data_IF_713452699805
#
_entry.id   IF_713452699805
#
_cell.length_a   1.000
_cell.length_b   1.000
_cell.length_c   1.000
_cell.angle_alpha   90.00
_cell.angle_beta   90.00
_cell.angle_gamma   90.00
#
_symmetry.space_group_name_H-M   'P 1'
#
loop_
_entity.id
_entity.type
_entity.pdbx_description
1 polymer ?
#
# COMPACT_ATOMS: atom_id res chain seq x y z
N UNK A 1 -33.41 -1.08 -51.93
CA UNK A 1 -34.46 -1.50 -50.38
C UNK A 1 -33.40 -2.10 -49.59
N UNK A 2 -32.56 -1.37 -49.02
CA UNK A 2 -31.90 -2.40 -47.31
C UNK A 2 -31.27 -0.80 -46.72
N UNK A 3 -32.03 -0.42 -45.92
CA UNK A 3 -31.65 0.61 -45.13
C UNK A 3 -31.32 0.16 -43.31
N UNK A 4 -30.34 -0.12 -42.84
CA UNK A 4 -30.37 -0.62 -41.89
C UNK A 4 -28.82 0.03 -40.75
N UNK A 5 -28.82 1.11 -40.87
CA UNK A 5 -27.37 1.74 -40.05
C UNK A 5 -27.79 1.67 -38.25
N UNK A 6 -27.43 1.05 -37.97
CA UNK A 6 -27.27 0.71 -36.76
C UNK A 6 -26.72 1.78 -35.82
N UNK A 7 -27.76 2.73 -34.91
CA UNK A 7 -26.87 3.26 -34.33
C UNK A 7 -26.78 2.65 -32.88
N UNK A 8 -25.84 2.26 -32.52
CA UNK A 8 -25.15 1.69 -31.09
C UNK A 8 -24.21 3.29 -30.73
N UNK A 9 -24.86 3.90 -30.67
CA UNK A 9 -23.65 5.06 -29.32
C UNK A 9 -23.93 4.45 -27.95
N UNK A 10 -23.27 3.28 -28.19
CA UNK A 10 -23.22 2.83 -26.01
C UNK A 10 -21.97 3.90 -25.23
N UNK A 11 -23.11 4.77 -25.14
CA UNK A 11 -22.40 5.99 -23.83
C UNK A 11 -21.27 4.57 -23.19
N UNK A 12 -20.69 4.33 -23.08
CA UNK A 12 -19.78 4.05 -22.32
C UNK A 12 -19.09 5.59 -21.06
N UNK A 13 -20.16 5.62 -19.80
CA UNK A 13 -20.38 6.13 -18.93
C UNK A 13 -19.24 5.57 -18.11
N UNK A 14 -17.81 5.33 -18.20
CA UNK A 14 -16.65 5.03 -17.49
C UNK A 14 -16.03 6.50 -17.53
N UNK A 15 -15.39 6.94 -16.33
CA UNK A 15 -14.59 7.73 -15.75
C UNK A 15 -14.67 8.68 -15.28
N UNK A 16 -15.46 9.22 -14.36
CA UNK A 16 -14.70 10.50 -13.21
C UNK A 16 -15.32 10.15 -12.14
N UNK A 17 -14.49 8.35 -11.49
CA UNK A 17 -14.00 8.72 -9.91
C UNK A 17 -13.18 9.88 -9.59
N UNK A 18 -13.63 10.98 -9.79
CA UNK A 18 -12.85 12.00 -8.61
C UNK A 18 -13.48 12.23 -7.45
N UNK A 19 -12.21 10.96 -6.50
CA UNK A 19 -12.09 11.48 -5.32
C UNK A 19 -10.76 11.50 -4.88
N UNK A 20 -10.02 11.77 -4.72
CA UNK A 20 -8.93 11.36 -4.37
C UNK A 20 -8.65 11.75 -2.94
N UNK A 21 -9.11 10.95 -1.69
CA UNK A 21 -7.71 9.99 -0.73
C UNK A 21 -6.48 9.45 -1.89
N UNK A 22 -5.11 10.11 -1.99
CA UNK A 22 -4.55 9.59 -2.77
C UNK A 22 -4.02 8.25 -3.40
N UNK A 23 -4.26 8.11 -4.78
CA UNK A 23 -4.17 7.13 -5.19
C UNK A 23 -3.37 5.94 -4.71
N UNK A 24 -1.69 6.91 -3.70
CA UNK A 24 -1.15 6.17 -3.77
C UNK A 24 -0.06 6.89 -2.21
N UNK A 25 0.65 6.42 -1.97
CA UNK A 25 1.54 7.45 -1.28
C UNK A 25 2.34 8.32 -1.62
N UNK A 26 2.32 9.16 -2.98
CA UNK A 26 3.30 9.50 -3.09
C UNK A 26 3.69 11.05 -2.83
N UNK A 27 2.90 11.36 -1.91
CA UNK A 27 2.88 12.76 -1.09
C UNK A 27 3.71 12.20 0.23
N UNK A 28 4.06 11.09 0.87
CA UNK A 28 4.57 10.71 2.09
C UNK A 28 4.87 9.74 2.21
N UNK A 29 5.50 9.24 1.02
CA UNK A 29 6.45 8.15 0.56
C UNK A 29 8.29 8.10 1.34
N UNK A 30 8.32 9.57 1.83
CA UNK A 30 9.37 9.22 3.13
C UNK A 30 9.83 8.85 4.23
N UNK A 31 7.99 8.31 4.60
CA UNK A 31 7.87 7.59 5.81
C UNK A 31 8.25 6.00 5.52
N UNK A 32 8.57 5.72 4.70
CA UNK A 32 8.91 4.15 3.57
C UNK A 32 10.33 4.09 3.80
N UNK A 33 10.83 2.77 4.03
CA UNK A 33 12.19 2.61 3.81
C UNK A 33 12.14 2.85 2.57
N UNK A 34 13.36 3.43 2.21
CA UNK A 34 13.24 3.81 0.08
C UNK A 34 12.71 4.31 -0.14
N UNK A 35 11.51 5.03 0.06
CA UNK A 35 10.43 5.46 -0.22
C UNK A 35 9.69 4.44 -1.11
N UNK A 36 9.39 3.56 -0.63
CA UNK A 36 8.88 1.79 -1.30
C UNK A 36 7.78 1.51 -0.23
N UNK A 37 6.60 1.59 -0.50
CA UNK A 37 5.44 1.32 0.05
C UNK A 37 5.20 -0.41 0.54
N UNK A 38 4.32 -0.44 1.55
CA UNK A 38 4.32 -2.18 1.87
C UNK A 38 3.61 -2.43 0.53
N UNK A 39 3.67 -3.98 -0.23
CA UNK A 39 2.66 -4.42 -0.84
C UNK A 39 2.37 -5.96 -0.66
N UNK A 40 1.34 -5.88 -1.87
CA UNK A 40 0.55 -7.53 -1.19
C UNK A 40 -0.24 -7.56 -0.42
N UNK A 41 -0.30 -6.56 0.35
CA UNK A 41 -1.34 -6.30 1.63
C UNK A 41 -2.89 -5.97 0.64
N UNK A 42 -3.30 -7.00 0.08
CA UNK A 42 -4.53 -6.29 -1.30
C UNK A 42 -6.03 -7.10 -0.12
N UNK A 43 -6.09 -6.74 0.98
CA UNK A 43 -7.05 -7.66 2.15
C UNK A 43 -8.09 -6.70 2.54
N UNK A 44 -8.54 -5.48 1.90
CA UNK A 44 -8.94 -4.70 2.41
C UNK A 44 -10.38 -4.75 1.86
N UNK A 45 -11.76 -4.70 2.53
CA UNK A 45 -12.93 -4.77 1.93
C UNK A 45 -13.74 -3.88 1.53
N UNK A 46 -14.46 -3.85 0.22
CA UNK A 46 -14.66 -2.67 -0.67
C UNK A 46 -15.42 -1.84 0.42
N UNK A 47 -15.61 -0.28 -0.02
CA UNK A 47 -16.43 0.70 1.25
C UNK A 47 -18.10 -0.27 1.28
N UNK A 48 -18.19 0.07 2.13
CA UNK A 48 -20.11 -0.54 2.85
C UNK A 48 -20.73 0.34 1.85
N UNK A 49 -22.20 0.08 0.73
CA UNK A 49 -23.09 0.37 0.19
C UNK A 49 -23.92 1.18 0.92
N UNK A 50 -24.50 2.40 0.56
CA UNK A 50 -25.54 2.82 1.47
C UNK A 50 -26.68 2.35 0.69
N UNK A 51 -27.81 2.26 1.60
CA UNK A 51 -29.14 1.86 1.28
C UNK A 51 -29.84 3.07 1.36
N UNK A 52 -30.95 3.09 0.12
CA UNK A 52 -32.12 3.79 0.64
C UNK A 52 -31.73 5.15 -0.07
N UNK A 53 -31.03 5.03 -0.98
CA UNK A 53 -30.21 6.32 -1.72
C UNK A 53 -30.61 6.57 -3.36
N UNK A 54 -31.83 6.06 -3.84
CA UNK A 54 -32.63 5.75 -4.73
C UNK A 54 -33.56 7.07 -4.21
N UNK A 55 -33.72 8.10 -5.32
CA UNK A 55 -34.34 9.53 -5.30
C UNK A 55 -34.05 10.50 -4.22
N UNK A 56 -32.62 10.36 -4.07
CA UNK A 56 -32.19 10.89 -3.26
C UNK A 56 -31.58 12.25 -4.32
N UNK A 57 -31.53 13.88 -3.89
CA UNK A 57 -31.39 14.77 -4.56
C UNK A 57 -29.81 14.69 -4.80
N UNK A 58 -29.29 14.97 -6.53
CA UNK A 58 -27.99 14.89 -6.54
C UNK A 58 -27.09 13.61 -5.55
N UNK A 59 -27.38 12.67 -5.73
CA UNK A 59 -26.76 11.64 -4.92
C UNK A 59 -25.02 11.53 -5.11
N UNK A 60 -24.87 11.59 -6.60
CA UNK A 60 -22.88 11.36 -6.74
C UNK A 60 -22.33 12.59 -6.19
N UNK A 61 -22.71 13.62 -6.24
CA UNK A 61 -21.99 15.15 -5.51
C UNK A 61 -22.45 14.37 -3.91
N UNK A 62 -23.14 14.30 -3.26
CA UNK A 62 -23.46 14.15 -2.02
C UNK A 62 -23.01 12.94 -1.52
N UNK A 63 -23.30 12.04 -2.02
CA UNK A 63 -22.69 10.89 -1.24
C UNK A 63 -21.33 10.57 -1.45
N UNK A 64 -20.49 11.52 -2.26
CA UNK A 64 -19.22 10.61 -3.02
C UNK A 64 -18.36 9.67 -1.61
N UNK A 65 -18.66 10.27 -0.54
CA UNK A 65 -17.94 9.48 1.15
C UNK A 65 -17.84 7.93 0.15
N UNK A 66 -19.42 7.38 0.12
CA UNK A 66 -19.84 6.26 -0.17
C UNK A 66 -19.44 5.20 -1.23
N UNK A 67 -19.17 6.33 -2.51
CA UNK A 67 -18.72 5.86 -3.12
C UNK A 67 -17.02 5.45 -3.43
N UNK A 68 -16.40 6.11 -2.69
CA UNK A 68 -15.19 5.72 -2.69
C UNK A 68 -14.45 4.76 -2.28
N UNK A 69 -13.94 4.28 -3.28
CA UNK A 69 -13.20 2.67 -3.56
C UNK A 69 -12.31 2.55 -1.37
N UNK A 70 -12.09 1.26 -1.73
CA UNK A 70 -11.11 1.02 -0.84
C UNK A 70 -10.17 0.19 -0.77
N UNK A 71 -8.70 0.14 -0.56
CA UNK A 71 -8.63 1.29 0.76
C UNK A 71 -8.25 2.34 0.85
N UNK A 72 -8.27 3.60 1.47
CA UNK A 72 -7.71 4.78 1.41
C UNK A 72 -6.24 5.21 1.66
N UNK A 73 -5.94 5.45 0.89
CA UNK A 73 -4.35 5.74 1.21
C UNK A 73 -4.39 7.36 1.57
N UNK A 74 -3.78 7.10 3.09
CA UNK A 74 -3.80 8.60 4.17
C UNK A 74 -2.42 8.57 3.92
N UNK A 75 -1.90 10.12 3.67
CA UNK A 75 -1.01 10.91 4.22
C UNK A 75 -0.85 11.94 5.56
N UNK A 76 -1.06 11.58 6.60
CA UNK A 76 -1.79 12.18 7.68
C UNK A 76 -0.96 13.43 7.64
N UNK A 77 -1.61 14.81 7.90
CA UNK A 77 -1.66 15.94 7.91
C UNK A 77 -1.81 16.64 9.11
N UNK A 78 -1.20 17.60 9.75
CA UNK A 78 -0.95 18.34 10.83
C UNK A 78 -0.76 19.28 10.62
N UNK A 79 -1.26 20.84 11.04
CA UNK A 79 -0.81 22.22 10.74
C UNK A 79 0.33 22.19 9.08
N UNK A 80 -0.26 21.44 8.45
CA UNK A 80 -0.20 21.92 6.64
C UNK A 80 1.36 20.77 6.59
N UNK A 81 2.22 20.32 7.39
CA UNK A 81 2.99 19.28 7.29
C UNK A 81 2.33 17.26 7.38
N UNK A 82 3.17 16.93 5.94
CA UNK A 82 3.25 15.53 6.87
C UNK A 82 4.12 14.72 7.85
N UNK A 83 3.54 13.91 8.28
CA UNK A 83 3.83 13.12 9.59
C UNK A 83 4.15 11.52 9.50
N UNK A 84 3.61 11.21 8.97
CA UNK A 84 3.63 9.48 8.49
C UNK A 84 1.75 8.85 7.47
N UNK A 85 2.26 7.96 6.87
CA UNK A 85 0.97 7.24 6.19
C UNK A 85 0.14 5.61 6.65
N UNK A 86 -0.71 6.05 5.94
CA UNK A 86 -1.71 4.96 6.50
C UNK A 86 -2.45 4.53 5.61
N UNK A 87 -2.50 3.29 5.41
CA UNK A 87 -3.33 2.41 4.69
C UNK A 87 -4.86 2.02 5.20
N UNK A 88 -5.41 2.48 4.90
CA UNK A 88 -7.10 2.25 5.35
C UNK A 88 -8.04 1.57 5.03
N UNK A 89 -8.88 0.50 5.72
CA UNK A 89 -9.86 -0.40 5.16
C UNK A 89 -11.31 0.37 5.53
N UNK A 90 -11.82 1.03 3.93
CA UNK A 90 -12.71 1.77 4.32
C UNK A 90 -14.14 0.74 4.67
N UNK A 91 -14.12 -0.30 4.25
CA UNK A 91 -14.80 -1.52 4.57
C UNK A 91 -15.25 -1.87 6.02
N UNK A 92 -13.71 -2.16 6.87
CA UNK A 92 -13.73 -2.45 8.29
C UNK A 92 -13.77 -0.91 9.40
N UNK A 93 -13.05 -0.04 8.55
CA UNK A 93 -13.21 0.82 9.60
C UNK A 93 -11.88 0.81 10.22
N UNK A 94 -11.05 0.51 10.11
CA UNK A 94 -9.63 0.33 10.56
C UNK A 94 -8.16 0.53 9.48
N UNK A 95 -7.27 1.38 10.45
CA UNK A 95 -5.83 0.86 9.29
C UNK A 95 -5.56 -0.18 9.13
N UNK A 96 -5.22 -0.82 8.14
CA UNK A 96 -4.69 -2.37 7.87
C UNK A 96 -2.94 -2.05 8.18
N UNK A 97 -2.47 -1.00 8.03
CA UNK A 97 -1.10 0.14 8.72
C UNK A 97 -1.01 1.10 8.60
N UNK A 98 -0.02 1.53 9.06
CA UNK A 98 0.76 2.90 9.64
C UNK A 98 2.18 2.82 9.13
N UNK A 99 3.02 3.42 8.33
CA UNK A 99 4.29 3.58 8.37
C UNK A 99 4.74 4.89 8.59
N UNK A 100 5.74 5.19 9.47
CA UNK A 100 6.44 5.91 10.13
C UNK A 100 7.73 6.19 10.11
N UNK A 101 8.75 7.38 10.04
CA UNK A 101 10.19 7.17 10.31
C UNK A 101 10.06 7.35 12.42
N UNK A 102 10.81 6.85 13.24
CA UNK A 102 10.51 6.86 14.85
C UNK A 102 11.41 8.12 15.25
N UNK A 103 10.89 8.74 15.82
CA UNK A 103 12.21 9.79 16.07
C UNK A 103 12.75 9.28 17.27
N UNK A 104 14.00 8.82 16.98
CA UNK A 104 14.91 8.00 18.19
C UNK A 104 15.72 9.00 18.97
N UNK A 105 15.72 10.07 18.80
CA UNK A 105 16.69 11.15 19.63
C UNK A 105 15.78 12.18 20.64
N UNK A 106 14.62 11.78 20.13
CA UNK A 106 13.56 13.28 21.11
C UNK A 106 12.84 12.33 22.58
N UNK A 107 13.05 13.15 23.44
CA UNK A 107 12.04 12.31 24.50
C UNK A 107 10.48 11.93 23.98
N UNK A 108 10.08 10.67 24.55
CA UNK A 108 8.71 9.84 24.98
C UNK A 108 7.76 11.16 24.91
N UNK A 109 6.48 11.94 23.94
CA UNK A 109 5.82 12.53 24.75
C UNK A 109 4.25 12.42 24.33
N UNK A 110 3.37 12.00 24.51
CA UNK A 110 2.18 11.55 24.44
C UNK A 110 1.69 13.20 24.63
N UNK A 111 1.42 14.19 23.23
CA UNK A 111 0.36 14.78 23.64
C UNK A 111 -0.70 14.78 22.84
N UNK A 112 -1.87 14.84 23.89
CA UNK A 112 -3.49 14.91 23.44
C UNK A 112 -3.82 13.63 23.61
N UNK A 113 -5.28 13.69 23.14
CA UNK A 113 -5.75 12.33 23.00
C UNK A 113 -7.21 12.16 21.91
N UNK A 114 -7.12 11.03 20.69
CA UNK A 114 -7.88 10.64 19.93
C UNK A 114 -9.16 11.25 19.72
N UNK A 115 -9.02 12.48 19.12
CA UNK A 115 -10.42 13.16 19.20
C UNK A 115 -10.45 13.59 17.43
N UNK A 116 -10.01 13.64 16.76
CA UNK A 116 -9.56 14.39 15.40
C UNK A 116 -9.79 13.22 14.30
N UNK A 117 -10.30 13.84 13.21
CA UNK A 117 -11.28 12.58 12.31
C UNK A 117 -10.34 13.48 10.93
N UNK A 118 -10.50 13.17 9.69
CA UNK A 118 -10.21 12.83 8.49
C UNK A 118 -11.23 13.62 7.57
N UNK A 119 -11.25 15.19 7.63
CA UNK A 119 -12.56 15.34 6.45
C UNK A 119 -12.44 15.14 5.05
N UNK A 120 -11.04 14.84 4.11
CA UNK A 120 -10.77 13.90 3.00
C UNK A 120 -10.93 12.35 2.65
N UNK A 121 -11.45 11.89 4.24
CA UNK A 121 -11.99 10.45 3.88
C UNK A 121 -13.93 10.41 3.85
N UNK A 122 -14.69 11.82 3.92
CA UNK A 122 -15.84 12.25 4.16
C UNK A 122 -15.99 12.40 2.62
N UNK A 123 -15.36 13.24 1.41
CA UNK A 123 -15.38 14.02 0.68
C UNK A 123 -14.00 14.53 0.32
N UNK A 124 -13.50 14.67 -1.07
CA UNK A 124 -12.34 14.74 -2.00
C UNK A 124 -11.67 16.18 -1.35
N UNK A 125 -13.24 16.93 -1.80
CA UNK A 125 -12.77 18.72 -2.00
C UNK A 125 -12.72 18.82 -0.49
N UNK A 126 -13.34 18.62 0.49
CA UNK A 126 -12.30 19.14 2.33
C UNK A 126 -11.16 18.49 2.01
N UNK A 127 -10.89 19.53 3.21
CA UNK A 127 -9.83 19.65 3.99
C UNK A 127 -8.81 18.45 4.26
N UNK A 128 -7.73 18.14 4.16
CA UNK A 128 -6.98 17.00 4.21
C UNK A 128 -6.30 17.16 5.17
N UNK A 129 -5.99 18.20 6.16
CA UNK A 129 -5.49 18.56 7.66
C UNK A 129 -6.90 17.49 8.71
N UNK A 130 -6.09 16.83 9.47
CA UNK A 130 -6.90 16.31 10.55
C UNK A 130 -8.03 17.55 11.63
N UNK A 131 -8.91 17.05 11.75
CA UNK A 131 -9.97 18.38 12.52
C UNK A 131 -10.91 17.49 13.95
N UNK A 132 -10.57 18.35 14.57
CA UNK A 132 -11.92 17.75 15.78
C UNK A 132 -13.39 17.96 15.32
N UNK A 133 -14.30 16.97 15.92
CA UNK A 133 -15.53 16.80 15.48
C UNK A 133 -16.27 17.72 14.87
N UNK A 134 -16.45 18.79 15.73
CA UNK A 134 -17.08 19.97 15.47
C UNK A 134 -16.66 21.05 14.20
N UNK A 135 -15.66 21.28 14.08
CA UNK A 135 -14.74 21.84 13.05
C UNK A 135 -14.75 20.77 11.17
N UNK A 136 -14.85 19.63 11.53
CA UNK A 136 -14.92 18.56 10.76
C UNK A 136 -16.74 18.86 9.97
N UNK A 137 -17.90 18.59 10.90
CA UNK A 137 -19.14 18.63 10.95
C UNK A 137 -19.43 19.93 10.14
N UNK A 138 -18.73 21.27 10.68
CA UNK A 138 -18.96 22.18 9.88
C UNK A 138 -18.64 22.60 8.62
N UNK A 139 -17.40 21.94 8.34
CA UNK A 139 -16.89 22.14 6.92
C UNK A 139 -17.48 20.88 6.22
N UNK A 140 -18.12 19.83 6.39
CA UNK A 140 -18.84 18.73 6.37
C UNK A 140 -20.63 19.75 5.63
N UNK A 141 -20.82 20.41 6.48
CA UNK A 141 -21.91 21.36 6.24
C UNK A 141 -21.86 22.40 5.07
N UNK A 142 -21.13 22.44 5.08
CA UNK A 142 -20.38 23.81 3.49
C UNK A 142 -20.94 23.35 2.71
N UNK A 143 -20.10 21.78 2.34
CA UNK A 143 -19.59 21.50 1.48
C UNK A 143 -21.33 20.59 0.93
N UNK A 144 -22.23 20.55 1.59
CA UNK A 144 -23.25 19.97 1.77
C UNK A 144 -24.44 20.97 0.98
N UNK A 145 -23.93 22.40 1.65
CA UNK A 145 -24.41 23.95 0.70
C UNK A 145 -24.34 24.20 -0.50
N UNK A 146 -22.77 23.76 -1.36
CA UNK A 146 -22.30 24.16 -2.55
C UNK A 146 -22.58 23.23 -3.68
N UNK A 147 -23.18 21.77 -2.75
CA UNK A 147 -23.51 20.90 -3.71
C UNK A 147 -24.72 20.33 -4.14
N UNK A 148 -26.00 21.69 -3.68
CA UNK A 148 -27.36 21.65 -3.42
C UNK A 148 -27.93 20.52 -3.07
N UNK A 149 -27.13 19.62 -1.89
CA UNK A 149 -27.78 18.83 -0.77
C UNK A 149 -28.72 19.54 -0.01
N UNK A 150 -29.28 18.60 0.57
CA UNK A 150 -29.85 19.12 1.92
C UNK A 150 -30.11 18.33 3.23
N UNK A 151 -29.77 19.17 4.43
CA UNK A 151 -29.83 18.42 5.51
C UNK A 151 -31.40 17.65 6.34
N UNK A 152 -32.16 18.26 5.52
CA UNK A 152 -33.61 16.92 5.47
C UNK A 152 -33.65 15.66 4.91
N UNK A 153 -32.52 15.40 4.43
CA UNK A 153 -31.78 13.82 3.67
C UNK A 153 -31.09 13.78 5.04
N UNK A 154 -31.45 12.34 5.82
CA UNK A 154 -30.55 11.70 6.93
C UNK A 154 -28.87 11.56 6.58
N UNK A 155 -28.87 10.69 5.01
CA UNK A 155 -27.96 10.27 4.90
C UNK A 155 -27.01 11.78 4.26
N UNK A 156 -27.11 12.60 4.18
CA UNK A 156 -26.48 14.04 4.07
C UNK A 156 -25.90 14.50 4.92
N UNK A 157 -26.54 13.96 6.56
CA UNK A 157 -26.15 15.03 7.63
C UNK A 157 -24.74 14.85 8.17
N UNK A 158 -24.17 16.04 8.47
CA UNK A 158 -22.71 15.89 8.43
C UNK A 158 -22.00 15.16 9.72
N UNK A 159 -22.81 14.22 10.90
CA UNK A 159 -22.46 13.32 11.65
C UNK A 159 -22.56 11.69 10.94
N UNK A 160 -23.65 11.74 9.92
CA UNK A 160 -24.06 10.85 9.32
C UNK A 160 -23.02 10.01 8.07
N UNK A 161 -22.43 11.41 7.56
CA UNK A 161 -21.61 11.30 6.30
C UNK A 161 -20.32 11.10 7.09
N UNK A 162 -19.67 11.21 8.18
CA UNK A 162 -18.74 11.58 8.65
C UNK A 162 -18.84 9.84 9.61
N UNK A 163 -19.24 9.70 10.40
CA UNK A 163 -19.63 7.59 10.49
C UNK A 163 -19.71 6.79 9.56
N UNK A 164 -19.98 7.36 8.34
CA UNK A 164 -20.03 6.25 7.31
C UNK A 164 -18.65 6.12 6.83
N UNK A 165 -18.17 7.37 7.17
CA UNK A 165 -16.91 7.42 6.42
C UNK A 165 -15.55 6.71 6.95
N UNK A 166 -15.62 6.71 8.17
CA UNK A 166 -14.52 6.25 9.28
C UNK A 166 -15.59 5.91 10.82
N UNK A 167 -14.39 5.43 11.61
CA UNK A 167 -14.50 4.83 12.58
C UNK A 167 -14.93 6.65 13.91
N UNK A 168 -15.48 6.32 14.81
CA UNK A 168 -15.90 7.63 15.25
C UNK A 168 -15.49 7.31 16.99
N UNK A 169 -15.98 8.40 17.94
CA UNK A 169 -15.64 8.36 19.93
C UNK A 169 -16.66 7.36 19.88
N UNK A 170 -17.96 7.13 19.37
CA UNK A 170 -18.84 6.62 20.12
C UNK A 170 -18.60 4.97 19.69
N UNK A 171 -17.62 4.29 18.48
CA UNK A 171 -17.48 3.11 18.29
C UNK A 171 -16.32 2.59 19.37
N UNK A 172 -15.84 3.13 20.36
CA UNK A 172 -14.58 2.91 21.38
C UNK A 172 -15.34 2.39 22.75
N UNK A 173 -17.00 2.68 22.64
CA UNK A 173 -16.84 2.81 24.35
C UNK A 173 -16.31 1.54 25.07
N UNK A 174 -16.48 0.09 25.02
CA UNK A 174 -16.01 -1.17 25.29
C UNK A 174 -14.61 -1.43 25.28
N UNK A 175 -13.76 -0.61 24.49
CA UNK A 175 -12.66 -1.01 23.98
C UNK A 175 -11.96 0.64 24.05
N UNK A 176 -10.23 0.14 23.87
CA UNK A 176 -9.31 1.38 24.46
C UNK A 176 -9.54 1.56 22.77
N UNK A 177 -8.75 2.84 22.82
CA UNK A 177 -8.26 3.35 21.55
C UNK A 177 -6.87 2.48 20.92
N UNK A 178 -6.56 1.91 20.38
CA UNK A 178 -5.14 1.20 19.99
C UNK A 178 -4.72 2.04 19.27
N UNK A 179 -3.69 2.98 19.81
CA UNK A 179 -2.78 3.29 18.30
C UNK A 179 -1.49 2.29 17.58
N UNK A 180 -2.08 2.71 16.06
CA UNK A 180 -0.92 1.99 15.14
C UNK A 180 -0.04 2.62 15.41
N UNK A 181 0.25 3.69 14.71
CA UNK A 181 1.36 4.54 14.78
C UNK A 181 1.35 5.44 16.52
N UNK A 182 2.37 4.89 17.52
CA UNK A 182 2.12 5.28 18.51
C UNK A 182 2.47 6.98 18.86
N UNK A 183 2.02 7.09 19.92
CA UNK A 183 2.18 9.19 20.11
C UNK A 183 3.38 8.98 20.77
N UNK A 184 4.59 7.88 21.52
CA UNK A 184 5.23 8.10 22.26
C UNK A 184 6.40 7.72 21.43
N UNK A 185 6.28 7.20 20.01
CA UNK A 185 7.34 6.97 19.07
C UNK A 185 7.99 8.81 18.88
N UNK A 186 7.09 9.50 18.63
CA UNK A 186 6.93 11.33 18.04
C UNK A 186 7.23 12.33 19.26
N UNK A 187 7.62 13.34 19.03
CA UNK A 187 7.37 14.84 20.07
C UNK A 187 6.73 15.67 19.41
N UNK A 188 5.75 16.51 20.06
CA UNK A 188 5.21 17.78 19.58
C UNK A 188 4.05 17.70 18.65
N UNK A 189 4.07 17.92 17.87
CA UNK A 189 3.16 17.89 16.62
C UNK A 189 3.09 16.74 16.16
N UNK A 190 4.33 15.86 15.96
CA UNK A 190 4.12 14.64 15.12
C UNK A 190 2.95 13.79 15.83
N UNK A 191 3.74 14.36 17.74
CA UNK A 191 2.72 13.51 18.24
C UNK A 191 1.62 13.38 18.20
N UNK A 192 0.83 14.54 17.91
CA UNK A 192 -0.46 15.32 18.41
C UNK A 192 -0.84 14.40 17.03
N UNK A 193 -0.72 14.70 15.46
CA UNK A 193 -0.65 14.14 14.22
C UNK A 193 -1.10 11.97 14.48
N UNK A 194 -0.67 12.11 15.34
CA UNK A 194 -1.42 10.48 15.50
C UNK A 194 -2.74 10.17 16.10
N UNK A 195 -3.19 11.72 16.78
CA UNK A 195 -4.30 11.49 17.15
C UNK A 195 -5.67 11.41 16.86
N UNK A 196 -5.48 10.83 15.37
CA UNK A 196 -6.44 10.58 14.45
C UNK A 196 -7.26 8.98 14.44
N UNK A 197 -8.81 8.91 14.46
CA UNK A 197 -9.25 8.04 14.66
C UNK A 197 -9.36 6.56 13.46
N UNK A 198 -8.24 7.41 12.42
CA UNK A 198 -7.82 6.58 11.19
C UNK A 198 -6.09 6.09 11.67
N UNK A 199 -6.13 6.39 12.79
CA UNK A 199 -4.55 6.02 13.31
C UNK A 199 -4.98 4.91 14.19
N UNK A 200 -6.29 4.05 14.97
CA UNK A 200 -6.64 3.54 15.68
C UNK A 200 -7.56 2.08 15.42
N UNK A 201 -7.17 1.25 16.32
CA UNK A 201 -8.16 0.11 16.11
C UNK A 201 -9.06 0.01 18.21
N UNK A 202 -9.88 -0.92 17.67
CA UNK A 202 -10.35 -1.20 19.11
C UNK A 202 -9.32 -2.58 20.03
N UNK A 203 -9.09 -1.85 20.79
CA UNK A 203 -7.69 -2.58 21.41
C UNK A 203 -8.47 -3.14 22.95
N UNK A 204 -8.02 -4.45 23.51
CA UNK A 204 -8.57 -4.98 24.67
C UNK A 204 -7.67 -4.38 25.55
N UNK A 205 -8.29 -3.15 26.30
CA UNK A 205 -7.76 -2.62 27.34
C UNK A 205 -7.02 -3.87 28.49
N UNK A 206 -6.72 -4.45 28.85
CA UNK A 206 -6.48 -5.51 29.37
C UNK A 206 -5.02 -6.47 28.64
N UNK A 207 -4.66 -5.99 27.67
CA UNK A 207 -3.36 -6.22 26.82
C UNK A 207 -2.36 -5.35 27.17
N UNK A 208 -1.68 -5.91 28.62
CA UNK A 208 -0.41 -4.53 28.48
C UNK A 208 0.74 -4.98 27.72
N UNK A 209 1.25 -5.98 27.45
CA UNK A 209 2.32 -6.47 26.62
C UNK A 209 2.48 -5.46 25.39
N UNK A 210 1.47 -5.08 24.36
CA UNK A 210 1.83 -4.50 23.52
C UNK A 210 2.54 -2.79 23.72
N UNK A 211 1.89 -2.33 24.77
CA UNK A 211 2.50 -1.14 25.09
C UNK A 211 4.49 -1.42 26.05
N UNK A 212 4.26 -2.28 26.32
CA UNK A 212 5.77 -3.04 26.66
C UNK A 212 6.70 -2.88 25.45
N UNK A 213 5.88 -3.40 24.29
CA UNK A 213 7.09 -3.83 23.20
C UNK A 213 7.38 -2.61 22.29
N UNK A 214 6.30 -1.62 22.39
CA UNK A 214 6.81 -0.14 21.90
C UNK A 214 7.71 0.93 22.46
N UNK A 215 7.49 0.59 24.13
CA UNK A 215 8.50 1.25 24.84
C UNK A 215 10.15 0.28 24.35
N UNK A 216 9.80 -0.58 24.08
CA UNK A 216 11.15 -1.48 23.85
C UNK A 216 11.83 -1.19 22.00
N UNK A 217 11.10 -0.92 21.90
CA UNK A 217 11.28 -0.31 20.53
C UNK A 217 12.14 0.88 20.26
N UNK A 218 11.60 1.74 21.14
CA UNK A 218 11.60 2.79 21.34
C UNK A 218 13.23 3.38 22.11
N UNK A 219 13.56 2.32 22.97
CA UNK A 219 14.21 2.62 24.35
C UNK A 219 15.65 1.79 23.88
N UNK A 220 15.22 0.13 23.30
CA UNK A 220 16.40 -0.75 23.21
C UNK A 220 16.86 -0.75 21.85
N UNK A 221 15.69 -0.90 20.83
CA UNK A 221 15.72 -1.26 19.49
C UNK A 221 16.04 -0.53 18.37
N UNK A 222 16.08 0.76 19.15
CA UNK A 222 16.80 1.74 18.13
C UNK A 222 18.16 2.11 18.68
N UNK A 223 18.88 1.76 19.47
CA UNK A 223 20.28 1.98 20.24
C UNK A 223 21.05 1.88 19.18
N UNK A 224 22.02 2.40 18.63
CA UNK A 224 22.89 2.53 17.16
C UNK A 224 22.28 2.92 15.90
N UNK A 225 20.96 2.83 15.98
CA UNK A 225 20.26 3.53 14.46
C UNK A 225 20.31 5.28 14.19
N UNK A 226 21.02 5.45 13.09
CA UNK A 226 20.79 7.33 12.44
C UNK A 226 19.22 7.19 11.85
N UNK A 227 18.57 6.16 11.17
CA UNK A 227 17.15 6.46 11.18
C UNK A 227 16.44 4.65 11.62
N UNK A 228 15.18 4.73 12.04
CA UNK A 228 14.40 3.98 12.29
C UNK A 228 13.06 3.61 11.83
N UNK A 229 12.78 3.23 10.35
CA UNK A 229 11.69 3.10 9.64
C UNK A 229 10.65 1.86 10.43
N UNK A 230 9.41 2.00 10.97
CA UNK A 230 8.72 1.40 11.17
C UNK A 230 7.11 1.21 10.29
N UNK A 231 6.79 0.10 10.28
CA UNK A 231 5.76 -0.51 9.84
C UNK A 231 4.74 -1.14 10.63
N UNK A 232 3.50 -0.66 11.11
CA UNK A 232 2.73 -0.88 12.02
C UNK A 232 1.16 -1.72 11.56
N UNK A 233 0.98 -2.53 11.80
CA UNK A 233 -0.75 -2.86 11.35
C UNK A 233 -0.98 -3.76 12.38
N UNK A 234 -2.64 -4.49 11.58
CA UNK A 234 -3.17 -5.16 12.60
C UNK A 234 -3.45 -6.49 11.33
N UNK A 235 -4.13 -8.17 12.19
CA UNK A 235 -4.82 -8.86 11.48
C UNK A 235 -6.00 -8.81 11.60
N UNK A 236 -6.73 -8.31 10.99
CA UNK A 236 -8.17 -8.12 10.96
C UNK A 236 -9.39 -9.22 11.59
N UNK A 237 -10.14 -9.39 11.92
CA UNK A 237 -10.44 -10.77 12.52
C UNK A 237 -12.33 -10.82 12.28
N UNK A 238 -12.98 -11.94 12.72
CA UNK A 238 -14.59 -12.00 12.32
C UNK A 238 -14.98 -11.08 12.80
N UNK A 239 -14.65 -10.86 14.63
CA UNK A 239 -14.74 -9.91 15.26
C UNK A 239 -15.81 -8.12 15.18
N UNK A 240 -16.39 -7.77 15.85
CA UNK A 240 -16.92 -6.53 15.00
C UNK A 240 -17.67 -5.82 16.17
N UNK A 241 -17.23 -4.27 16.32
CA UNK A 241 -17.92 -3.49 17.87
C UNK A 241 -19.02 -3.95 18.32
N UNK A 242 -20.24 -3.98 17.37
CA UNK A 242 -21.60 -4.06 17.36
C UNK A 242 -21.77 -5.22 16.21
N UNK A 243 -23.51 -5.06 16.27
CA UNK A 243 -24.52 -6.22 15.68
C UNK A 243 -23.96 -5.73 13.98
N UNK A 244 -24.31 -4.42 14.02
CA UNK A 244 -24.15 -3.37 12.72
C UNK A 244 -22.76 -3.44 11.90
N UNK A 245 -21.52 -4.55 12.45
CA UNK A 245 -20.45 -4.10 12.05
C UNK A 245 -19.47 -3.01 11.57
N UNK A 246 -20.21 -2.63 12.25
CA UNK A 246 -19.22 -0.78 12.33
C UNK A 246 -17.97 -0.42 12.22
N UNK A 247 -17.19 -1.05 13.23
CA UNK A 247 -15.55 -1.09 13.09
C UNK A 247 -15.33 -2.35 13.74
N UNK A 248 -14.02 -3.25 12.83
CA UNK A 248 -13.78 -4.39 12.97
C UNK A 248 -12.89 -4.66 13.95
N UNK A 249 -13.10 -5.57 15.05
CA UNK A 249 -11.94 -5.78 16.13
C UNK A 249 -10.79 -6.61 15.77
N UNK A 250 -9.64 -6.31 15.53
CA UNK A 250 -8.87 -6.99 14.95
C UNK A 250 -7.98 -8.48 15.72
N UNK A 251 -7.72 -9.03 15.28
CA UNK A 251 -7.07 -10.16 16.13
C UNK A 251 -5.56 -10.16 16.85
N UNK A 252 -5.20 -9.50 15.68
CA UNK A 252 -3.74 -9.46 16.51
C UNK A 252 -3.26 -8.23 15.59
N UNK A 253 -2.01 -7.43 16.62
CA UNK A 253 -1.07 -6.49 16.24
C UNK A 253 -0.11 -6.93 15.95
N UNK A 254 0.62 -6.36 14.59
CA UNK A 254 1.59 -6.66 14.52
C UNK A 254 2.86 -5.46 13.74
N UNK A 255 3.93 -5.14 14.13
CA UNK A 255 5.19 -4.27 14.34
C UNK A 255 6.42 -4.47 13.19
N UNK A 256 6.89 -4.22 11.76
CA UNK A 256 8.09 -4.33 11.17
C UNK A 256 8.97 -2.96 11.58
N UNK A 257 10.56 -3.26 12.08
CA UNK A 257 11.27 -2.44 11.85
C UNK A 257 12.60 -2.41 11.10
N UNK A 258 13.22 -1.31 10.31
CA UNK A 258 14.37 -1.00 10.01
C UNK A 258 15.07 -0.40 10.36
N UNK A 259 16.38 -0.47 10.90
CA UNK A 259 17.22 0.38 11.61
C UNK A 259 18.16 0.60 10.66
N UNK A 260 18.77 1.78 10.19
CA UNK A 260 20.11 2.08 9.68
C UNK A 260 20.76 2.68 10.22
N UNK A 261 21.86 2.98 9.27
CA UNK A 261 23.24 3.94 9.77
C UNK A 261 22.88 5.36 8.80
N UNK A 262 23.67 6.01 8.67
CA UNK A 262 23.53 7.85 8.52
C UNK A 262 23.35 7.19 6.97
N UNK A 263 23.87 6.34 5.85
CA UNK A 263 23.49 6.33 4.66
C UNK A 263 22.77 5.23 4.30
N UNK A 264 21.07 5.67 4.48
CA UNK A 264 20.52 4.89 4.76
C UNK A 264 20.53 2.99 4.45
N UNK A 265 21.87 2.64 5.13
CA UNK A 265 22.38 0.65 4.85
C UNK A 265 21.30 0.40 6.36
N UNK A 266 20.89 -0.54 5.77
CA UNK A 266 20.21 -1.52 6.64
C UNK A 266 21.31 -2.21 7.44
N UNK A 267 21.03 -1.79 8.74
CA UNK A 267 22.29 -2.73 10.28
C UNK A 267 21.44 -3.26 11.49
N UNK A 268 19.96 -3.21 11.31
CA UNK A 268 19.23 -4.34 12.03
C UNK A 268 17.85 -4.27 11.66
N UNK A 269 17.23 -5.56 11.63
CA UNK A 269 15.57 -5.34 11.35
C UNK A 269 15.65 -6.48 12.38
N UNK A 270 13.75 -6.23 12.20
CA UNK A 270 13.27 -7.37 12.80
C UNK A 270 11.74 -6.71 12.92
N UNK A 271 10.87 -7.59 13.99
CA UNK A 271 9.69 -7.20 14.08
C UNK A 271 8.39 -8.13 15.35
N UNK A 272 7.30 -8.00 15.82
CA UNK A 272 6.17 -8.59 16.70
C UNK A 272 5.43 -8.78 16.28
N UNK A 273 4.87 -9.68 16.58
CA UNK A 273 3.16 -9.91 16.54
C UNK A 273 2.93 -9.97 17.91
N UNK A 274 1.32 -10.09 18.31
CA UNK A 274 0.29 -9.89 19.39
C UNK A 274 -0.74 -9.88 19.35
N UNK A 275 -1.66 -11.31 19.69
CA UNK A 275 -3.04 -11.31 20.30
C UNK A 275 -3.44 -9.86 20.61
N UNK A 276 -4.84 -9.71 20.06
CA UNK A 276 -5.50 -8.35 20.88
C UNK A 276 -6.09 -9.39 21.70
N UNK A 277 -6.02 -9.74 23.00
CA UNK A 277 -6.89 -10.58 23.94
C UNK A 277 -5.83 -9.99 25.38
N UNK A 278 -6.41 -10.66 26.26
CA UNK A 278 -6.26 -10.21 27.95
C UNK A 278 -4.83 -10.84 28.04
N UNK A 279 -4.81 -12.16 27.88
CA UNK A 279 -3.81 -12.94 27.63
C UNK A 279 -2.48 -12.83 26.70
N UNK A 280 -2.76 -11.81 25.85
CA UNK A 280 -1.73 -11.66 24.91
C UNK A 280 -0.53 -11.46 24.92
N UNK A 281 0.19 -12.15 24.40
CA UNK A 281 1.77 -12.05 24.33
C UNK A 281 2.04 -12.15 23.35
N UNK A 282 3.73 -10.69 23.46
CA UNK A 282 4.46 -10.50 22.25
C UNK A 282 4.94 -11.57 21.50
N UNK A 283 5.55 -12.01 20.47
CA UNK A 283 5.93 -12.53 19.75
C UNK A 283 6.89 -12.05 19.12
N UNK A 284 8.12 -12.07 19.20
CA UNK A 284 9.25 -11.07 18.50
C UNK A 284 9.94 -12.19 17.58
N UNK A 285 10.47 -11.16 16.44
CA UNK A 285 11.13 -11.97 14.89
C UNK A 285 12.15 -10.88 14.67
N UNK A 286 13.28 -11.91 14.37
CA UNK A 286 14.68 -11.30 14.63
C UNK A 286 14.71 -10.56 13.12
N UNK A 287 14.24 -11.42 12.29
CA UNK A 287 14.32 -10.26 10.87
C UNK A 287 12.90 -10.07 10.14
N UNK A 288 12.67 -9.41 9.44
CA UNK A 288 11.25 -9.08 8.65
C UNK A 288 10.96 -9.87 8.13
N UNK A 289 12.20 -10.72 7.63
CA UNK A 289 11.73 -11.87 6.79
C UNK A 289 10.63 -13.04 7.53
N UNK A 290 10.83 -13.11 8.58
CA UNK A 290 10.49 -13.95 9.94
C UNK A 290 9.14 -13.59 9.73
N UNK A 291 8.98 -12.50 10.36
CA UNK A 291 7.20 -11.93 10.46
C UNK A 291 6.91 -11.67 9.10
N UNK A 292 7.36 -11.29 7.85
CA UNK A 292 6.54 -11.49 6.98
C UNK A 292 6.10 -12.99 6.09
N UNK A 293 6.38 -14.15 6.98
CA UNK A 293 6.30 -15.54 6.30
C UNK A 293 5.42 -16.06 7.36
N UNK A 294 5.13 -15.57 8.22
CA UNK A 294 4.34 -15.58 9.34
C UNK A 294 2.66 -14.90 8.75
N UNK A 295 2.84 -13.58 9.15
CA UNK A 295 1.92 -12.91 8.38
C UNK A 295 1.26 -13.04 7.14
N UNK A 296 2.12 -13.70 6.21
CA UNK A 296 1.65 -14.38 4.88
C UNK A 296 1.14 -15.23 4.76
N UNK A 297 1.25 -16.07 5.75
CA UNK A 297 0.17 -17.45 5.76
C UNK A 297 -1.20 -17.03 6.39
N UNK A 298 -1.07 -16.36 7.44
CA UNK A 298 -2.22 -15.37 8.12
C UNK A 298 -3.25 -14.89 6.88
N UNK A 299 -2.73 -13.78 6.28
CA UNK A 299 -3.03 -13.27 5.41
C UNK A 299 -3.14 -14.17 4.14
N UNK A 300 -2.90 -15.40 3.99
CA UNK A 300 -2.98 -16.33 2.17
C UNK A 300 -2.35 -15.03 1.03
N UNK A 301 -1.58 -14.54 1.33
CA UNK A 301 -0.54 -13.93 0.43
C UNK A 301 0.77 -13.77 0.43
N UNK A 302 1.43 -12.85 -0.91
CA UNK A 302 3.10 -12.93 -0.94
C UNK A 302 3.22 -11.43 -0.40
N UNK A 303 3.16 -11.25 0.96
CA UNK A 303 3.43 -9.50 1.63
C UNK A 303 5.18 -9.55 1.36
N UNK A 304 5.07 -8.06 1.43
CA UNK A 304 6.39 -7.17 1.21
C UNK A 304 6.33 -6.23 1.96
N UNK A 305 6.83 -5.87 3.12
CA UNK A 305 6.81 -4.86 3.97
C UNK A 305 7.88 -3.56 3.56
N UNK A 306 9.01 -3.88 3.79
CA UNK A 306 10.10 -3.20 3.41
C UNK A 306 11.21 -3.54 1.92
N UNK A 307 11.50 -2.83 1.39
CA UNK A 307 12.33 -2.89 0.20
C UNK A 307 13.52 -3.93 0.72
N UNK A 308 13.65 -4.91 0.03
CA UNK A 308 14.66 -5.99 0.46
C UNK A 308 14.27 -6.89 1.67
N UNK A 309 13.19 -6.61 2.47
CA UNK A 309 12.67 -7.25 3.65
C UNK A 309 14.27 -6.50 4.57
N UNK A 310 14.82 -5.53 4.21
CA UNK A 310 15.49 -4.81 5.18
C UNK A 310 16.73 -5.52 5.45
N UNK A 311 16.68 -6.49 4.68
CA UNK A 311 18.37 -7.06 5.12
C UNK A 311 19.98 -6.41 4.63
N UNK A 312 20.51 -6.66 5.53
CA UNK A 312 22.21 -6.60 5.37
C UNK A 312 22.19 -7.12 3.61
N UNK A 313 22.50 -6.13 2.72
CA UNK A 313 23.20 -6.67 1.71
C UNK A 313 24.66 -7.36 2.16
N UNK A 314 24.43 -8.80 1.80
CA UNK A 314 25.92 -9.61 1.73
C UNK A 314 25.75 -8.94 0.10
N UNK A 315 26.93 -8.67 -0.25
CA UNK A 315 26.86 -8.31 -1.59
C UNK A 315 26.74 -9.04 -2.46
N UNK A 316 25.66 -8.97 -3.04
CA UNK A 316 24.98 -9.82 -4.43
C UNK A 316 26.03 -9.18 -5.59
N UNK A 317 27.23 -9.23 -5.65
CA UNK A 317 27.92 -9.67 -6.74
C UNK A 317 27.22 -10.56 -7.75
N UNK A 318 25.86 -9.83 -8.74
CA UNK A 318 25.43 -10.47 -10.00
C UNK A 318 26.97 -10.96 -10.35
N UNK A 319 27.42 -12.40 -10.49
CA UNK A 319 28.45 -13.03 -10.80
C UNK A 319 28.73 -12.19 -12.10
N UNK A 320 29.27 -11.74 -12.71
CA UNK A 320 29.82 -11.12 -14.30
C UNK A 320 29.78 -12.04 -15.09
N UNK A 321 29.93 -13.42 -14.97
CA UNK A 321 29.77 -14.48 -15.61
C UNK A 321 28.09 -15.10 -15.87
N UNK A 322 27.16 -14.90 -15.19
CA UNK A 322 25.75 -14.70 -15.60
C UNK A 322 25.10 -13.86 -16.88
N UNK A 323 25.48 -12.78 -16.36
CA UNK A 323 25.57 -11.36 -17.58
C UNK A 323 26.03 -12.19 -18.90
N UNK A 324 27.51 -12.27 -18.73
CA UNK A 324 28.17 -13.15 -20.03
C UNK A 324 27.65 -13.74 -20.58
N UNK A 325 27.00 -14.91 -19.49
CA UNK A 325 26.59 -16.51 -20.12
C UNK A 325 25.06 -15.92 -21.30
N UNK A 326 24.13 -14.69 -20.58
CA UNK A 326 23.23 -14.31 -21.37
C UNK A 326 24.02 -13.52 -22.88
N UNK A 327 24.54 -12.99 -22.54
CA UNK A 327 24.97 -12.20 -23.45
C UNK A 327 25.51 -13.41 -24.80
N UNK A 328 26.14 -14.31 -24.09
CA UNK A 328 26.74 -15.41 -25.22
C UNK A 328 25.47 -16.28 -25.70
N UNK A 329 24.60 -16.64 -25.37
CA UNK A 329 23.80 -17.22 -25.50
C UNK A 329 22.91 -16.72 -26.24
N UNK A 330 22.84 -14.60 -26.42
CA UNK A 330 21.72 -13.99 -27.40
C UNK A 330 22.76 -13.86 -28.52
N UNK A 331 24.32 -13.85 -28.61
CA UNK A 331 25.07 -13.88 -29.54
C UNK A 331 24.87 -15.26 -30.34
N UNK A 332 24.67 -16.38 -29.63
CA UNK A 332 24.78 -17.93 -30.00
C UNK A 332 23.24 -17.67 -30.93
N UNK A 333 22.15 -17.56 -30.16
CA UNK A 333 21.09 -17.34 -30.85
C UNK A 333 20.53 -16.92 -32.09
N UNK A 334 20.82 -15.59 -32.19
CA UNK A 334 21.23 -14.05 -33.23
C UNK A 334 21.66 -14.89 -34.48
N UNK A 335 22.94 -15.54 -33.92
CA UNK A 335 24.46 -16.12 -35.13
C UNK A 335 23.32 -17.45 -36.00
N UNK A 336 22.86 -18.78 -34.89
CA UNK A 336 21.82 -19.28 -35.22
C UNK A 336 20.49 -19.32 -35.98
N UNK A 337 19.88 -18.11 -36.21
CA UNK A 337 18.89 -17.67 -36.62
C UNK A 337 19.60 -16.88 -37.90
N UNK A 338 20.66 -16.17 -38.20
CA UNK A 338 20.81 -16.00 -39.57
C UNK A 338 21.46 -17.08 -40.66
N UNK A 339 21.93 -18.07 -39.84
CA UNK A 339 22.27 -19.43 -40.90
C UNK A 339 21.12 -20.43 -41.05
N UNK A 340 19.86 -20.39 -40.66
CA UNK A 340 18.82 -20.60 -40.53
C UNK A 340 18.65 -21.89 -40.01
N UNK A 341 19.70 -22.58 -39.01
CA UNK A 341 19.39 -23.27 -37.82
C UNK A 341 18.62 -23.48 -37.08
N UNK A 342 17.35 -24.04 -38.14
CA UNK A 342 15.66 -23.95 -37.01
C UNK A 342 15.98 -25.11 -36.10
N UNK A 343 16.99 -26.09 -35.91
CA UNK A 343 16.82 -27.24 -34.84
C UNK A 343 17.78 -26.35 -33.51
N UNK A 344 18.55 -25.46 -33.75
CA UNK A 344 19.40 -25.13 -32.22
C UNK A 344 18.82 -24.00 -32.11
N UNK A 345 18.16 -23.16 -32.81
CA UNK A 345 17.57 -22.23 -32.08
C UNK A 345 16.04 -22.19 -31.23
N UNK A 346 15.60 -23.61 -31.92
CA UNK A 346 14.34 -24.38 -30.89
C UNK A 346 15.17 -24.69 -29.57
N UNK A 347 16.25 -25.65 -29.57
CA UNK A 347 16.91 -26.32 -28.35
C UNK A 347 17.36 -25.03 -27.49
N UNK A 348 17.60 -23.88 -27.79
CA UNK A 348 17.78 -22.80 -26.66
C UNK A 348 17.01 -22.33 -26.38
N UNK A 349 15.97 -22.09 -27.16
CA UNK A 349 15.07 -21.34 -26.93
C UNK A 349 13.51 -21.78 -25.89
N UNK A 350 13.74 -23.11 -26.35
CA UNK A 350 12.74 -23.97 -25.77
C UNK A 350 13.14 -24.97 -24.54
N UNK A 351 14.58 -25.15 -24.31
CA UNK A 351 15.16 -26.00 -23.10
C UNK A 351 16.36 -25.04 -22.02
N UNK A 352 17.24 -24.76 -23.07
CA UNK A 352 18.28 -23.85 -21.92
C UNK A 352 17.81 -22.56 -21.52
N UNK A 353 16.41 -21.78 -22.27
CA UNK A 353 16.36 -20.53 -21.92
C UNK A 353 15.47 -20.51 -20.28
N UNK A 354 14.45 -21.60 -20.26
CA UNK A 354 13.72 -21.84 -18.87
C UNK A 354 14.96 -22.30 -18.01
N UNK A 355 15.84 -23.34 -18.36
CA UNK A 355 16.71 -23.67 -17.09
C UNK A 355 17.26 -22.13 -16.49
N UNK A 356 17.93 -21.41 -17.00
CA UNK A 356 18.57 -20.20 -16.79
C UNK A 356 17.29 -18.99 -15.65
N UNK A 357 16.19 -19.14 -16.71
CA UNK A 357 15.15 -18.38 -15.58
C UNK A 357 14.43 -18.70 -14.17
N UNK A 358 14.78 -19.98 -13.96
CA UNK A 358 14.48 -20.62 -12.73
C UNK A 358 15.67 -19.96 -11.99
N UNK A 359 16.51 -19.14 -11.80
CA UNK A 359 17.37 -18.27 -10.68
C UNK A 359 16.31 -17.36 -10.83
N UNK A 360 15.69 -17.04 -9.54
CA UNK A 360 14.98 -15.69 -8.76
C UNK A 360 15.58 -14.69 -8.85
N UNK A 361 15.12 -13.46 -10.10
CA UNK A 361 15.24 -12.37 -10.50
C UNK A 361 14.42 -11.40 -10.21
N UNK A 362 14.26 -10.67 -8.98
CA UNK A 362 12.97 -9.78 -8.99
C UNK A 362 13.27 -8.67 -9.94
N UNK A 363 11.88 -8.41 -10.78
CA UNK A 363 12.14 -7.83 -11.86
C UNK A 363 11.55 -6.22 -11.66
N UNK A 364 12.01 -5.48 -10.24
CA UNK A 364 11.36 -4.77 -9.83
C UNK A 364 12.44 -3.00 -9.83
N UNK A 365 13.76 -3.78 -10.66
CA UNK A 365 14.79 -2.83 -11.01
C UNK A 365 14.65 -1.75 -12.05
N UNK A 366 13.53 -2.05 -12.88
CA UNK A 366 13.19 -1.10 -14.34
C UNK A 366 12.18 -0.26 -14.59
N UNK A 367 11.92 0.48 -13.41
CA UNK A 367 10.42 1.18 -13.27
C UNK A 367 11.20 2.62 -12.68
N UNK A 368 11.92 3.00 -13.85
CA UNK A 368 11.66 4.62 -14.00
C UNK A 368 11.56 5.07 -15.55
N UNK A 369 10.50 4.97 -15.81
CA UNK A 369 9.66 5.49 -17.14
C UNK A 369 7.94 5.10 -16.65
N UNK A 370 7.78 6.53 -16.94
CA UNK A 370 6.34 6.76 -17.03
C UNK A 370 5.94 6.37 -18.13
N UNK A 371 4.65 5.40 -18.90
CA UNK A 371 3.99 5.21 -20.08
C UNK A 371 3.31 4.00 -20.64
N UNK A 372 1.74 4.47 -20.63
CA UNK A 372 0.98 3.28 -20.90
C UNK A 372 0.58 1.87 -20.38
N UNK A 373 -0.34 1.98 -19.31
CA UNK A 373 -1.08 0.78 -19.11
C UNK A 373 -2.15 0.76 -19.60
N UNK A 374 -2.65 -0.48 -20.46
CA UNK A 374 -3.53 -1.06 -20.84
C UNK A 374 -4.04 -2.48 -20.79
N UNK A 375 -5.33 -3.05 -19.82
CA UNK A 375 -5.37 -3.82 -19.70
C UNK A 375 -5.26 -5.30 -20.49
N UNK A 376 -5.49 -6.29 -19.93
CA UNK A 376 -5.64 -7.84 -20.26
C UNK A 376 -5.70 -8.30 -19.41
N UNK A 377 -7.42 -8.78 -19.28
CA UNK A 377 -8.12 -9.85 -18.80
C UNK A 377 -8.23 -11.47 -19.03
N UNK A 378 -7.79 -12.40 -18.51
CA UNK A 378 -8.04 -13.55 -19.01
C UNK A 378 -9.08 -14.04 -19.95
N UNK A 379 -8.62 -15.19 -21.01
CA UNK A 379 -9.67 -15.82 -20.98
C UNK A 379 -9.21 -17.33 -21.03
N UNK A 380 -9.51 -18.19 -20.41
CA UNK A 380 -9.77 -20.12 -20.31
C UNK A 380 -9.88 -20.29 -21.52
N UNK A 381 -9.14 -21.65 -21.84
CA UNK A 381 -9.55 -22.88 -22.42
C UNK A 381 -9.63 -23.10 -23.88
N UNK A 382 -9.02 -23.67 -24.59
CA UNK A 382 -9.50 -24.86 -25.69
C UNK A 382 -9.80 -24.21 -26.85
N UNK A 383 -8.91 -24.12 -28.06
CA UNK A 383 -8.45 -24.99 -29.82
C UNK A 383 -8.02 -24.05 -30.51
N UNK A 384 -7.18 -24.71 -31.07
CA UNK A 384 -6.51 -24.45 -32.79
C UNK A 384 -5.90 -23.13 -33.03
N UNK A 385 -4.58 -24.27 -33.39
CA UNK A 385 -3.47 -23.54 -34.02
C UNK A 385 -3.48 -23.13 -35.32
N UNK A 386 -3.96 -22.02 -35.76
CA UNK A 386 -3.40 -21.74 -37.41
C UNK A 386 -4.01 -20.89 -37.58
N UNK A 387 -3.79 -19.46 -37.04
CA UNK A 387 -4.24 -17.88 -37.40
C UNK A 387 -3.54 -16.88 -36.11
N UNK A 388 -2.58 -16.87 -36.44
CA UNK A 388 -1.74 -15.59 -35.41
C UNK A 388 -0.33 -15.92 -36.29
N UNK A 389 -0.28 -15.04 -37.20
CA UNK A 389 0.55 -14.47 -37.75
C UNK A 389 0.87 -12.80 -38.07
N UNK A 390 0.00 -12.40 -37.41
CA UNK A 390 0.07 -10.71 -37.47
C UNK A 390 -0.09 -10.06 -36.30
N UNK A 391 0.18 -10.42 -34.96
CA UNK A 391 0.16 -9.74 -33.93
C UNK A 391 1.56 -9.95 -33.13
N UNK A 392 2.54 -10.32 -33.57
CA UNK A 392 3.64 -10.31 -32.51
C UNK A 392 5.02 -9.02 -33.05
N UNK A 393 4.48 -8.41 -33.89
CA UNK A 393 5.71 -7.06 -33.65
C UNK A 393 5.32 -5.79 -33.19
N UNK A 394 4.52 -5.72 -32.13
CA UNK A 394 4.93 -5.22 -31.44
C UNK A 394 5.47 -5.16 -29.76
N UNK A 395 6.07 -6.45 -29.56
CA UNK A 395 6.76 -7.02 -28.14
C UNK A 395 7.86 -6.59 -28.25
N UNK A 396 8.75 -6.66 -29.36
CA UNK A 396 10.41 -6.32 -29.12
C UNK A 396 10.84 -4.88 -29.04
N UNK A 397 10.25 -4.41 -28.85
CA UNK A 397 10.73 -2.82 -29.21
C UNK A 397 11.34 -2.35 -27.29
N UNK A 398 10.87 -2.84 -26.24
CA UNK A 398 10.71 -2.17 -25.33
C UNK A 398 11.39 -3.06 -23.90
N UNK A 399 11.74 -4.71 -24.05
CA UNK A 399 12.75 -4.96 -24.13
C UNK A 399 14.21 -4.80 -24.60
N UNK A 400 14.91 -4.15 -25.54
CA UNK A 400 15.45 -4.12 -26.27
C UNK A 400 16.19 -3.11 -25.74
N UNK A 401 15.59 -1.70 -25.16
CA UNK A 401 16.14 -0.35 -24.64
C UNK A 401 17.00 -0.48 -23.55
N UNK A 402 16.21 -1.89 -22.14
CA UNK A 402 17.04 -2.03 -21.06
C UNK A 402 18.47 -2.69 -20.92
N UNK A 403 18.21 -3.41 -22.28
CA UNK A 403 19.46 -4.50 -22.78
C UNK A 403 20.70 -3.37 -23.09
N UNK A 404 20.41 -2.62 -24.24
CA UNK A 404 21.30 -1.54 -24.43
C UNK A 404 21.97 -0.80 -23.67
N UNK A 405 21.15 -0.29 -23.16
CA UNK A 405 21.78 0.48 -21.48
C UNK A 405 22.85 -0.22 -20.68
N UNK A 406 22.71 -1.29 -20.04
CA UNK A 406 23.60 -2.08 -19.36
C UNK A 406 25.04 -2.20 -20.34
N UNK A 407 25.01 -3.01 -21.43
CA UNK A 407 25.84 -2.87 -22.37
C UNK A 407 26.62 -1.92 -22.58
N UNK A 408 26.16 -0.56 -22.90
CA UNK A 408 27.05 0.83 -23.25
C UNK A 408 27.95 1.46 -21.81
N UNK A 409 27.35 0.65 -20.78
CA UNK A 409 28.19 1.17 -19.51
C UNK A 409 28.96 0.19 -19.12
N UNK A 410 28.79 -1.16 -19.75
CA UNK A 410 30.05 -1.94 -19.89
C UNK A 410 31.09 -1.71 -20.57
N UNK A 411 30.67 -1.19 -21.82
CA UNK A 411 31.86 -0.74 -22.92
C UNK A 411 32.35 0.48 -22.39
N UNK A 412 32.02 1.57 -21.73
CA UNK A 412 32.32 2.62 -21.30
C UNK A 412 32.80 2.34 -19.83
N UNK A 413 33.14 1.28 -19.12
CA UNK A 413 33.96 1.29 -17.82
C UNK A 413 35.43 0.11 -18.23
N UNK A 414 35.27 -0.40 -19.62
CA UNK A 414 36.86 -1.14 -19.86
C UNK A 414 37.53 -0.61 -21.41
N UNK A 415 37.19 0.72 -21.73
CA UNK A 415 37.53 1.04 -22.89
C UNK A 415 37.99 0.16 -24.27
N UNK A 416 36.49 -0.69 -24.00
CA UNK A 416 36.53 -1.71 -25.49
C UNK A 416 36.51 -0.50 -26.81
N UNK A 417 36.76 -0.50 -27.37
CA UNK A 417 36.95 0.12 -28.99
C UNK A 417 36.94 2.07 -28.40
N UNK A 418 37.95 2.14 -29.58
CA UNK A 418 37.61 3.82 -30.34
C UNK A 418 36.84 3.58 -31.18
#
# INVERSE_FOLDING_TARGET
>A
MVSVSLMCLGLLSLWVVRGEVAPNFDNCKEFFFREMPVSGLNIALPTPVETNTQNLPNPEKCLSAYNAASPAYICQIYNNQYYFATLYDRGRRIPLYSAYKMDIKGEPERNGSVVNYEPQLVHPDLAKDQRKMKECCIHIYNNILMNDCTESVPQYQPKYKLNWSQAVHDDFVSYDRGHLNPAGHHRRDASKATMTFTNVVPRNPKMNQWNQYEQKLKNVLSKGCSNMYVVTGVVPSNDWVDQNQRVNVPSHYWNAFCCTDNNNTPIRSGGALCPNTHEGRVTEYNTVAELQNVLGKDFDIELNIFFNRCQFNESYSVPYWKCFLILVIWIIVRTCKKMQMKRIVCIISYKLMPILSRTKFPLSTLTSFKGITQNYSQPTSNINMDTHLSHHKSMKSKKVFGLVLCTQRFLRHHRIFS
#
